data_IF_057176604116
#
_entry.id   IF_057176604116
#
_cell.length_a   1.000
_cell.length_b   1.000
_cell.length_c   1.000
_cell.angle_alpha   90.00
_cell.angle_beta   90.00
_cell.angle_gamma   90.00
#
_symmetry.space_group_name_H-M   'P 1'
#
loop_
_entity.id
_entity.type
_entity.pdbx_description
1 polymer ?
#
# COMPACT_ATOMS: atom_id res chain seq x y z
N UNK A 1 -38.92 20.59 64.42
CA UNK A 1 -37.66 21.37 64.58
C UNK A 1 -37.03 20.32 64.13
N UNK A 2 -36.23 20.91 62.36
CA UNK A 2 -35.20 20.81 61.64
C UNK A 2 -36.24 19.60 60.82
N UNK A 3 -36.35 19.65 59.59
CA UNK A 3 -35.52 20.40 58.39
C UNK A 3 -34.83 19.15 57.95
N UNK A 4 -35.12 18.39 56.85
CA UNK A 4 -34.56 17.82 55.73
C UNK A 4 -35.52 17.14 54.32
N UNK A 5 -35.83 18.46 54.06
CA UNK A 5 -36.02 18.10 52.22
C UNK A 5 -35.22 17.68 51.47
N UNK A 6 -34.93 17.07 50.45
CA UNK A 6 -33.77 16.77 49.12
C UNK A 6 -34.78 16.45 48.68
N UNK A 7 -34.87 17.65 47.15
CA UNK A 7 -36.01 17.90 46.28
C UNK A 7 -34.87 16.83 45.19
N UNK A 8 -35.51 15.45 44.43
CA UNK A 8 -35.16 15.40 42.80
C UNK A 8 -34.81 16.36 41.77
N UNK A 9 -33.42 16.24 41.32
CA UNK A 9 -32.65 16.73 40.58
C UNK A 9 -33.20 16.30 39.24
N UNK A 10 -33.83 17.14 38.20
CA UNK A 10 -33.94 16.56 37.01
C UNK A 10 -32.86 16.86 36.05
N UNK A 11 -32.39 16.04 35.62
CA UNK A 11 -30.86 15.63 35.06
C UNK A 11 -31.02 15.57 33.47
N UNK A 12 -31.22 16.87 32.60
CA UNK A 12 -30.29 17.14 31.02
C UNK A 12 -30.34 15.91 30.17
N UNK A 13 -31.33 15.90 29.63
CA UNK A 13 -31.13 15.31 28.27
C UNK A 13 -29.71 15.52 27.26
N UNK A 14 -29.00 14.38 26.75
CA UNK A 14 -27.53 14.39 26.51
C UNK A 14 -27.92 15.42 25.03
N UNK A 15 -27.17 16.27 25.16
CA UNK A 15 -26.72 17.34 23.75
C UNK A 15 -26.88 16.40 22.49
N UNK A 16 -27.46 16.81 21.41
CA UNK A 16 -27.30 16.50 19.91
C UNK A 16 -25.95 17.01 19.50
N UNK A 17 -25.31 15.84 19.41
CA UNK A 17 -24.04 15.49 18.75
C UNK A 17 -24.50 16.63 17.09
N UNK A 18 -24.18 17.83 17.05
CA UNK A 18 -24.32 18.18 15.66
C UNK A 18 -23.88 17.57 14.71
N UNK A 19 -24.34 16.82 13.85
CA UNK A 19 -24.14 16.32 12.51
C UNK A 19 -23.18 17.63 11.84
N UNK A 20 -21.95 17.50 11.73
CA UNK A 20 -21.08 18.42 10.61
C UNK A 20 -21.84 18.31 9.53
N UNK A 21 -22.26 19.22 9.05
CA UNK A 21 -22.59 18.98 7.80
C UNK A 21 -21.46 18.51 6.48
N UNK A 22 -21.61 17.69 5.64
CA UNK A 22 -20.22 17.73 4.47
C UNK A 22 -20.73 18.89 3.60
N UNK A 23 -19.66 19.59 3.33
CA UNK A 23 -19.72 20.67 2.53
C UNK A 23 -19.78 19.63 1.61
N UNK A 24 -20.40 20.48 0.17
CA UNK A 24 -20.58 19.76 -1.30
C UNK A 24 -19.46 19.86 -1.82
N UNK A 25 -18.90 18.67 -2.66
CA UNK A 25 -17.85 18.52 -3.56
C UNK A 25 -18.51 18.98 -4.79
N UNK A 26 -17.59 19.70 -5.46
CA UNK A 26 -16.47 20.14 -5.03
C UNK A 26 -16.96 21.71 -4.05
N UNK A 27 -16.35 22.44 -3.15
CA UNK A 27 -16.66 23.04 -2.54
C UNK A 27 -15.21 24.40 -3.11
N UNK A 28 -15.98 25.58 -2.83
CA UNK A 28 -15.22 27.16 -2.51
C UNK A 28 -14.71 27.08 -1.41
N UNK A 29 -13.55 27.12 -1.27
CA UNK A 29 -13.26 28.17 0.03
C UNK A 29 -12.66 28.95 0.26
N UNK A 30 -12.73 29.92 1.50
CA UNK A 30 -12.46 31.18 1.57
C UNK A 30 -10.72 31.87 1.17
N UNK A 31 -10.76 32.73 0.40
CA UNK A 31 -9.46 32.80 0.00
C UNK A 31 -8.27 33.11 1.10
N UNK A 32 -8.82 34.20 1.48
CA UNK A 32 -8.09 34.69 3.08
C UNK A 32 -7.63 33.90 4.35
N UNK A 33 -8.58 32.24 3.95
CA UNK A 33 -8.03 31.14 4.85
C UNK A 33 -6.84 30.21 4.27
N UNK A 34 -6.49 30.20 2.93
CA UNK A 34 -5.40 29.98 2.73
C UNK A 34 -3.54 30.59 3.01
N UNK A 35 -3.26 29.39 3.46
CA UNK A 35 -1.62 29.89 4.18
C UNK A 35 -0.74 30.90 4.04
N UNK A 36 -0.97 30.47 2.38
CA UNK A 36 0.10 31.44 1.10
C UNK A 36 -1.01 32.28 0.47
N UNK A 37 -1.09 33.78 0.84
CA UNK A 37 -2.28 34.88 -0.15
C UNK A 37 -2.02 34.87 -1.40
N UNK A 38 -2.50 35.34 -2.36
CA UNK A 38 -1.95 36.31 -3.99
C UNK A 38 -0.57 36.92 -3.31
N UNK A 39 -0.05 37.14 -4.50
CA UNK A 39 0.69 38.63 -4.67
C UNK A 39 0.14 39.60 -4.69
N UNK A 40 0.76 40.79 -4.18
CA UNK A 40 0.02 41.75 -4.09
C UNK A 40 -0.19 42.41 -5.42
N UNK A 41 -1.98 42.66 -5.51
CA UNK A 41 -2.01 42.92 -6.74
C UNK A 41 -2.98 41.65 -7.44
N UNK A 42 -2.59 40.48 -7.14
CA UNK A 42 -2.75 39.14 -7.98
C UNK A 42 -4.18 38.26 -7.16
N UNK A 43 -4.70 37.75 -7.91
CA UNK A 43 -6.17 37.38 -7.35
C UNK A 43 -5.71 35.60 -7.61
N UNK A 44 -4.92 35.07 -7.69
CA UNK A 44 -4.55 33.76 -7.99
C UNK A 44 -3.76 33.86 -6.70
N UNK A 45 -3.77 32.40 -6.24
CA UNK A 45 -2.95 31.87 -5.12
C UNK A 45 -1.70 31.34 -5.69
N UNK A 46 -0.36 30.93 -4.66
CA UNK A 46 0.48 30.86 -5.39
C UNK A 46 0.43 29.26 -5.02
N UNK A 47 0.86 28.34 -6.42
CA UNK A 47 0.79 26.82 -6.43
C UNK A 47 1.98 26.57 -4.82
N UNK A 48 1.90 26.46 -3.18
CA UNK A 48 2.06 25.56 -2.45
C UNK A 48 1.73 24.69 -2.21
N UNK A 49 2.89 23.56 -0.85
CA UNK A 49 2.14 22.60 -0.14
C UNK A 49 1.27 23.00 0.47
N UNK A 50 1.40 24.11 1.05
CA UNK A 50 0.67 24.17 2.23
C UNK A 50 -0.92 24.82 1.64
N UNK A 51 -0.72 25.83 1.16
CA UNK A 51 -2.04 26.20 -0.01
C UNK A 51 -3.01 24.79 -0.65
N UNK A 52 -2.30 23.46 -1.27
CA UNK A 52 -2.63 22.89 -1.69
C UNK A 52 -3.50 21.66 -0.52
N UNK A 53 -2.26 21.48 0.39
CA UNK A 53 -3.01 20.70 1.67
C UNK A 53 -4.12 21.04 2.57
N UNK A 54 -4.12 22.41 2.03
CA UNK A 54 -5.07 23.60 2.74
C UNK A 54 -6.64 22.96 2.11
N UNK A 55 -6.87 23.17 0.56
CA UNK A 55 -7.57 22.93 -0.25
C UNK A 55 -8.02 21.26 -0.30
N UNK A 56 -7.17 20.48 0.05
CA UNK A 56 -7.29 19.17 0.12
C UNK A 56 -8.27 18.91 1.08
N UNK A 57 -7.71 19.66 2.17
CA UNK A 57 -8.43 19.67 3.98
C UNK A 57 -9.58 20.61 4.16
N UNK A 58 -9.73 21.27 3.39
CA UNK A 58 -10.93 22.16 3.23
C UNK A 58 -12.30 21.21 2.19
N UNK A 59 -11.83 20.48 1.71
CA UNK A 59 -12.99 19.60 1.08
C UNK A 59 -13.08 17.76 1.19
N UNK A 60 -12.33 17.63 2.42
CA UNK A 60 -12.40 16.41 3.11
C UNK A 60 -12.15 15.63 2.04
N UNK A 61 -10.58 15.97 1.51
CA UNK A 61 -9.61 14.67 0.90
C UNK A 61 -8.96 14.04 1.17
N UNK A 62 -8.64 13.25 1.34
CA UNK A 62 -7.79 12.08 2.17
C UNK A 62 -6.86 11.73 1.02
N UNK A 63 -5.62 11.74 1.02
CA UNK A 63 -4.43 11.56 -0.13
C UNK A 63 -3.71 10.67 0.66
N UNK A 64 -3.41 9.52 0.31
CA UNK A 64 -2.73 8.83 0.39
C UNK A 64 -1.84 7.72 -0.75
N UNK A 65 -0.59 7.22 -0.29
CA UNK A 65 0.21 6.60 -0.47
C UNK A 65 0.42 5.02 -0.43
N UNK A 66 -0.31 4.04 -1.29
CA UNK A 66 0.50 2.64 -0.86
C UNK A 66 1.58 2.55 -0.71
N UNK A 67 2.43 1.93 -0.57
CA UNK A 67 3.89 1.39 -0.26
C UNK A 67 4.19 0.21 -0.75
N UNK A 68 2.94 -0.78 -0.57
CA UNK A 68 2.90 -2.29 -1.12
C UNK A 68 2.36 -1.61 -2.79
N UNK A 69 1.65 -1.06 -3.08
CA UNK A 69 1.21 -1.16 -3.95
C UNK A 69 1.81 -0.43 -5.17
N UNK A 70 2.16 0.37 -4.57
CA UNK A 70 2.94 1.61 -5.23
C UNK A 70 2.01 2.77 -5.97
N UNK A 71 0.70 2.74 -5.30
CA UNK A 71 -0.29 3.62 -5.84
C UNK A 71 -0.78 4.85 -5.12
N UNK A 72 -1.32 6.02 -5.74
CA UNK A 72 -1.93 6.75 -4.99
C UNK A 72 -3.64 6.98 -4.58
N UNK A 73 -3.98 6.80 -3.81
CA UNK A 73 -5.24 6.54 -3.27
C UNK A 73 -5.66 8.56 -2.77
N UNK A 74 -6.57 8.86 -3.21
CA UNK A 74 -7.54 9.73 -3.33
C UNK A 74 -9.25 9.59 -3.08
N UNK A 75 -9.09 9.93 -1.92
CA UNK A 75 -10.71 9.69 -1.68
C UNK A 75 -11.49 11.09 -1.25
N UNK A 76 -11.98 11.16 -1.07
CA UNK A 76 -13.34 11.77 -0.75
C UNK A 76 -14.41 10.94 -0.11
N UNK A 77 -14.81 11.05 0.88
CA UNK A 77 -15.93 10.32 1.97
C UNK A 77 -16.21 9.06 0.65
N UNK A 78 -14.95 8.00 0.86
CA UNK A 78 -14.82 6.89 0.63
C UNK A 78 -15.16 6.70 -1.03
N UNK A 79 -15.42 7.55 -1.78
CA UNK A 79 -15.07 7.72 -3.52
C UNK A 79 -13.67 7.92 -3.99
N UNK A 80 -13.23 7.80 -4.96
CA UNK A 80 -11.85 7.89 -5.60
C UNK A 80 -12.29 8.89 -6.58
N UNK A 81 -11.32 10.08 -6.16
CA UNK A 81 -11.30 11.12 -6.68
C UNK A 81 -10.49 10.95 -8.40
N UNK A 82 -10.89 11.38 -9.37
CA UNK A 82 -10.03 11.65 -11.01
C UNK A 82 -9.17 12.48 -10.57
N UNK A 83 -8.43 12.47 -11.85
CA UNK A 83 -7.59 13.96 -12.36
C UNK A 83 -8.34 15.23 -12.12
N UNK A 84 -9.11 14.93 -12.71
CA UNK A 84 -9.74 15.73 -13.66
C UNK A 84 -10.84 16.51 -12.27
N UNK A 85 -11.37 15.75 -11.16
CA UNK A 85 -11.89 16.31 -10.26
C UNK A 85 -11.02 16.94 -9.54
N UNK A 86 -9.82 17.23 -9.41
CA UNK A 86 -8.58 17.76 -8.83
C UNK A 86 -8.49 18.84 -9.50
N UNK A 87 -7.87 18.87 -10.65
CA UNK A 87 -7.80 19.84 -11.49
C UNK A 87 -8.77 20.92 -11.62
N UNK A 88 -10.51 20.90 -11.67
CA UNK A 88 -11.85 21.76 -11.46
C UNK A 88 -11.82 22.21 -10.24
N UNK A 89 -10.84 21.27 -9.08
CA UNK A 89 -11.14 22.00 -7.98
C UNK A 89 -10.39 23.30 -7.61
N UNK A 90 -9.02 22.76 -7.73
CA UNK A 90 -7.72 23.39 -7.40
C UNK A 90 -8.01 25.11 -8.66
N UNK A 91 -8.95 24.59 -9.73
CA UNK A 91 -9.46 26.18 -10.84
C UNK A 91 -10.90 26.65 -10.08
N UNK A 92 -11.45 26.20 -9.38
CA UNK A 92 -12.56 26.65 -8.73
C UNK A 92 -12.22 27.73 -7.65
N UNK A 93 -11.20 27.26 -6.84
CA UNK A 93 -10.07 27.65 -5.64
C UNK A 93 -9.08 28.77 -6.26
N UNK A 94 -8.93 29.08 -7.22
CA UNK A 94 -8.06 29.67 -8.45
C UNK A 94 -6.55 29.23 -7.64
N UNK A 95 -6.53 27.96 -7.87
CA UNK A 95 -4.99 27.73 -7.20
C UNK A 95 -4.61 27.10 -8.92
N UNK A 96 -3.44 27.41 -9.26
CA UNK A 96 -2.82 26.73 -10.44
C UNK A 96 -3.08 25.25 -10.55
N UNK A 97 -3.80 25.32 -11.93
CA UNK A 97 -3.24 23.76 -12.09
C UNK A 97 -2.58 22.72 -12.77
N UNK A 98 -2.07 23.71 -13.50
CA UNK A 98 -0.36 23.12 -14.21
C UNK A 98 0.52 22.22 -13.09
N UNK A 99 0.97 22.53 -12.06
CA UNK A 99 1.19 21.19 -11.31
C UNK A 99 0.93 20.68 -10.34
N UNK A 100 -0.30 21.08 -9.78
CA UNK A 100 -0.96 20.51 -9.41
C UNK A 100 -0.96 19.31 -8.44
N UNK A 101 -0.98 18.23 -9.80
CA UNK A 101 -1.14 16.99 -9.26
C UNK A 101 0.00 16.10 -9.03
N UNK A 102 1.00 16.88 -8.99
CA UNK A 102 2.40 16.64 -8.70
C UNK A 102 2.90 16.75 -7.15
N UNK A 103 1.82 18.55 -6.74
CA UNK A 103 2.22 18.72 -5.44
C UNK A 103 1.14 17.67 -4.48
N UNK A 104 0.15 17.27 -5.23
CA UNK A 104 -0.91 16.38 -4.16
C UNK A 104 -0.12 15.08 -4.20
N UNK A 105 0.55 14.18 -5.51
CA UNK A 105 1.43 13.28 -5.55
C UNK A 105 2.57 13.37 -4.41
N UNK A 106 2.76 14.43 -3.67
CA UNK A 106 4.05 14.65 -2.95
C UNK A 106 3.87 14.59 -1.56
N UNK A 107 2.54 15.50 -1.42
CA UNK A 107 1.20 15.03 -0.20
C UNK A 107 1.49 13.56 0.42
N UNK A 108 0.66 12.74 -0.73
CA UNK A 108 0.27 11.68 -0.70
C UNK A 108 1.40 10.63 -0.60
N UNK A 109 2.75 10.82 -0.65
CA UNK A 109 4.02 10.24 -0.53
C UNK A 109 4.63 10.66 1.14
N UNK A 110 4.06 11.52 1.68
CA UNK A 110 4.28 12.25 2.78
C UNK A 110 3.35 11.31 3.71
N UNK A 111 2.49 10.87 3.23
CA UNK A 111 1.20 10.32 3.67
C UNK A 111 1.25 8.85 3.70
N UNK A 112 2.48 8.37 3.63
CA UNK A 112 1.90 6.35 3.16
C UNK A 112 1.54 5.72 3.97
N UNK A 113 0.45 4.56 3.40
CA UNK A 113 -0.19 4.06 4.06
C UNK A 113 0.31 2.68 3.61
N UNK A 114 0.15 1.61 4.57
CA UNK A 114 0.87 -0.02 4.26
C UNK A 114 -0.14 -1.04 4.76
N UNK A 115 -0.81 -0.69 4.20
CA UNK A 115 -2.29 -1.92 4.89
C UNK A 115 -2.21 -3.66 5.34
N UNK A 116 -0.72 -3.56 4.68
CA UNK A 116 -0.21 -5.06 5.02
C UNK A 116 0.79 -5.17 6.67
N UNK A 117 1.25 -3.91 6.44
CA UNK A 117 1.73 -3.35 8.02
C UNK A 117 0.82 -3.51 9.46
N UNK A 118 -0.42 -2.68 8.89
CA UNK A 118 -1.60 -2.83 9.68
C UNK A 118 -2.23 -3.96 10.18
N UNK A 119 -2.42 -4.75 8.62
CA UNK A 119 -2.69 -6.25 9.33
C UNK A 119 -2.29 -7.03 9.65
N UNK A 120 -0.63 -6.92 9.80
CA UNK A 120 0.31 -7.78 10.75
C UNK A 120 0.48 -7.14 12.02
N UNK A 121 -0.23 -5.84 12.54
CA UNK A 121 -0.13 -5.51 13.80
C UNK A 121 -1.14 -5.27 14.49
N UNK A 122 -2.33 -5.60 13.36
CA UNK A 122 -3.93 -5.37 13.94
C UNK A 122 -3.99 -6.31 15.18
N UNK A 123 -2.93 -7.37 15.45
CA UNK A 123 -3.65 -7.85 16.39
C UNK A 123 -2.17 -8.39 17.18
N UNK A 124 -2.54 -7.95 18.93
CA UNK A 124 -1.03 -9.04 19.11
C UNK A 124 -0.87 -10.56 18.54
N UNK A 125 0.46 -10.61 19.04
CA UNK A 125 0.85 -12.15 18.94
C UNK A 125 0.05 -12.79 20.23
N UNK A 126 -0.10 -13.78 20.55
CA UNK A 126 -1.36 -14.66 21.04
C UNK A 126 -0.24 -15.37 21.99
N UNK A 127 1.57 -15.36 21.32
CA UNK A 127 2.01 -16.52 22.37
C UNK A 127 1.83 -17.96 21.88
N UNK A 128 1.05 -18.57 21.04
CA UNK A 128 1.11 -19.90 20.17
C UNK A 128 2.12 -20.01 18.95
N UNK A 129 3.20 -20.71 18.85
CA UNK A 129 3.92 -20.94 17.43
C UNK A 129 2.57 -21.93 16.66
N UNK A 130 2.42 -21.35 15.59
CA UNK A 130 1.96 -22.42 14.68
C UNK A 130 2.49 -22.55 13.37
N UNK A 131 3.70 -22.15 13.57
CA UNK A 131 5.28 -22.43 12.24
C UNK A 131 5.07 -24.06 11.94
N UNK A 132 5.03 -24.98 13.00
CA UNK A 132 4.60 -26.32 12.94
C UNK A 132 3.97 -26.68 12.24
N UNK A 133 3.05 -26.18 12.32
CA UNK A 133 1.38 -26.64 12.00
C UNK A 133 1.29 -25.86 10.12
N UNK A 134 1.78 -24.81 9.97
CA UNK A 134 1.96 -24.26 8.60
C UNK A 134 3.21 -25.24 7.68
N UNK A 135 4.36 -25.96 8.05
CA UNK A 135 5.34 -26.88 7.89
C UNK A 135 4.41 -28.02 7.23
N UNK A 136 3.38 -28.33 8.24
CA UNK A 136 3.13 -29.96 7.73
C UNK A 136 2.30 -29.47 6.58
N UNK A 137 1.13 -28.84 6.13
CA UNK A 137 0.28 -28.31 5.45
C UNK A 137 1.23 -28.67 3.47
N UNK A 138 2.45 -28.82 3.42
CA UNK A 138 3.51 -29.26 2.92
C UNK A 138 3.93 -30.24 2.80
N UNK A 139 3.23 -31.31 1.96
CA UNK A 139 3.62 -32.63 2.01
C UNK A 139 5.09 -32.92 0.80
N UNK A 140 6.08 -33.23 1.31
CA UNK A 140 7.36 -33.81 0.74
C UNK A 140 7.97 -35.39 0.38
N UNK A 141 8.51 -35.51 -0.75
CA UNK A 141 8.63 -37.19 -0.46
C UNK A 141 9.46 -37.66 0.47
N UNK A 142 9.53 -38.70 0.91
CA UNK A 142 9.99 -39.12 1.76
C UNK A 142 11.67 -39.07 1.81
N UNK A 143 12.32 -39.09 1.08
CA UNK A 143 14.09 -38.49 0.69
C UNK A 143 13.84 -37.05 0.84
N UNK A 144 13.35 -36.43 1.15
CA UNK A 144 13.66 -34.91 1.00
C UNK A 144 13.24 -34.93 2.44
N UNK A 145 14.54 -34.11 3.17
CA UNK A 145 14.55 -33.56 4.86
C UNK A 145 13.74 -32.59 4.44
N UNK A 146 12.75 -33.00 5.89
CA UNK A 146 11.52 -32.11 6.21
C UNK A 146 12.12 -31.02 6.89
N UNK A 147 13.79 -30.96 7.67
CA UNK A 147 14.15 -29.70 8.58
C UNK A 147 14.20 -28.55 7.18
N UNK A 148 14.75 -29.10 6.21
CA UNK A 148 14.82 -28.27 4.76
C UNK A 148 13.94 -27.40 4.54
N UNK A 149 12.66 -28.18 4.31
CA UNK A 149 11.10 -27.92 3.67
C UNK A 149 11.03 -26.48 4.99
N UNK A 150 11.32 -26.90 6.34
CA UNK A 150 10.84 -26.15 7.29
C UNK A 150 11.72 -24.84 7.45
N UNK A 151 12.88 -24.83 6.99
CA UNK A 151 14.03 -24.13 6.88
C UNK A 151 13.50 -22.78 6.19
N UNK A 152 13.37 -23.53 4.78
CA UNK A 152 12.99 -22.62 3.08
C UNK A 152 11.70 -21.87 3.89
N UNK A 153 10.75 -22.69 3.91
CA UNK A 153 9.65 -22.11 4.59
C UNK A 153 9.16 -20.72 5.63
N UNK A 154 10.25 -20.86 6.34
CA UNK A 154 10.43 -20.06 7.75
C UNK A 154 11.08 -18.98 7.06
N UNK A 155 12.62 -18.97 6.42
CA UNK A 155 13.03 -18.03 5.85
C UNK A 155 12.46 -16.81 4.68
N UNK A 156 11.16 -17.51 4.12
CA UNK A 156 10.50 -17.27 3.17
C UNK A 156 9.60 -16.39 3.61
N UNK A 157 8.91 -16.75 4.92
CA UNK A 157 7.43 -16.17 5.44
C UNK A 157 8.53 -14.99 6.28
N UNK A 158 9.77 -15.35 7.00
CA UNK A 158 10.59 -14.23 7.85
C UNK A 158 10.27 -12.90 6.26
N UNK A 159 11.10 -13.34 5.31
CA UNK A 159 11.33 -12.47 4.35
C UNK A 159 9.87 -11.39 3.80
N UNK A 160 9.16 -11.95 4.07
CA UNK A 160 7.77 -11.12 3.21
C UNK A 160 7.51 -10.57 4.32
N UNK A 161 7.52 -11.08 5.61
CA UNK A 161 7.25 -9.74 6.84
C UNK A 161 7.88 -8.50 6.75
N UNK A 162 9.39 -9.02 6.80
CA UNK A 162 10.55 -8.19 6.77
C UNK A 162 10.19 -7.07 5.39
N UNK A 163 9.57 -7.95 4.48
CA UNK A 163 9.44 -6.54 2.69
C UNK A 163 8.40 -6.21 3.30
N UNK A 164 7.93 -6.67 3.62
CA UNK A 164 6.22 -5.64 4.03
C UNK A 164 6.63 -4.77 5.21
N UNK A 165 6.82 -4.57 6.34
CA UNK A 165 7.85 -4.19 7.22
C UNK A 165 8.68 -2.73 6.91
N UNK A 166 9.52 -3.11 6.37
CA UNK A 166 11.02 -2.65 6.07
C UNK A 166 10.54 -1.38 5.78
N UNK A 167 11.56 -0.17 6.22
CA UNK A 167 11.22 1.15 5.71
C UNK A 167 12.68 1.40 4.84
N UNK A 168 13.32 0.40 4.08
CA UNK A 168 14.74 0.71 3.50
C UNK A 168 15.71 -0.91 3.89
N UNK A 169 16.38 -1.18 2.80
CA UNK A 169 17.78 -1.87 3.02
C UNK A 169 17.88 -3.22 2.96
N UNK A 170 16.12 -3.66 2.77
CA UNK A 170 15.58 -5.04 2.60
C UNK A 170 16.03 -5.61 1.30
N UNK A 171 16.98 -6.88 0.94
CA UNK A 171 17.24 -7.75 0.41
C UNK A 171 16.63 -9.27 0.22
N UNK A 172 15.66 -9.75 -0.73
CA UNK A 172 15.40 -11.06 -1.02
C UNK A 172 16.49 -12.12 -1.38
N UNK A 173 16.78 -12.97 -0.43
CA UNK A 173 17.70 -13.71 -0.45
C UNK A 173 17.65 -15.15 -1.33
N UNK A 174 16.22 -15.29 -1.34
CA UNK A 174 15.87 -16.24 -2.35
C UNK A 174 14.35 -16.34 -2.35
N UNK A 175 14.40 -17.59 -3.84
CA UNK A 175 12.60 -17.35 -3.81
C UNK A 175 12.19 -18.84 -3.54
N UNK A 176 11.13 -18.82 -2.85
CA UNK A 176 10.33 -20.11 -2.52
C UNK A 176 10.05 -20.87 -3.89
N UNK A 177 10.52 -21.99 -3.95
CA UNK A 177 10.63 -22.82 -5.41
C UNK A 177 9.32 -23.87 -4.78
N UNK A 178 8.14 -24.26 -5.52
CA UNK A 178 7.48 -25.32 -4.81
C UNK A 178 7.17 -26.57 -6.22
N UNK A 179 7.99 -27.19 -5.81
CA UNK A 179 7.75 -28.68 -7.14
C UNK A 179 6.66 -29.41 -7.11
N UNK A 180 5.62 -30.06 -8.36
CA UNK A 180 5.02 -31.21 -7.79
C UNK A 180 3.88 -30.57 -9.04
N UNK A 181 3.13 -31.99 -9.04
CA UNK A 181 2.22 -32.45 -10.36
C UNK A 181 1.43 -30.86 -10.21
N UNK A 182 1.00 -30.66 -11.51
CA UNK A 182 -0.45 -29.57 -11.80
C UNK A 182 -1.66 -30.24 -11.10
N UNK A 183 -1.97 -28.71 -10.46
CA UNK A 183 -3.16 -29.22 -10.04
C UNK A 183 -2.74 -29.05 -8.19
N UNK A 184 -1.76 -29.72 -7.73
CA UNK A 184 -1.40 -29.63 -6.12
C UNK A 184 -1.74 -28.39 -5.18
N UNK A 185 -2.24 -27.50 -5.90
CA UNK A 185 -2.44 -26.55 -4.85
C UNK A 185 -1.51 -25.30 -4.49
N UNK A 186 -0.28 -25.39 -4.78
CA UNK A 186 0.99 -24.73 -4.53
C UNK A 186 0.37 -22.92 -4.27
N UNK A 187 -0.24 -22.36 -5.59
CA UNK A 187 -0.50 -21.59 -6.09
C UNK A 187 -1.61 -20.97 -4.52
N UNK A 188 -2.83 -21.92 -4.70
CA UNK A 188 -3.52 -21.47 -3.83
C UNK A 188 -3.18 -21.34 -2.49
N UNK A 189 -2.20 -22.67 -1.81
CA UNK A 189 -1.52 -22.46 -0.72
C UNK A 189 -0.97 -21.07 -0.03
N UNK A 190 -0.10 -20.47 -0.97
CA UNK A 190 0.36 -19.17 -1.19
C UNK A 190 -0.70 -18.39 -1.00
N UNK A 191 -1.99 -18.26 -2.27
CA UNK A 191 -2.70 -17.29 -2.04
C UNK A 191 -3.75 -16.88 0.00
N UNK A 192 -3.19 -18.40 0.07
CA UNK A 192 -4.24 -18.63 1.82
C UNK A 192 -3.59 -18.05 2.76
N UNK A 193 -2.05 -17.74 2.56
CA UNK A 193 -1.60 -17.08 3.65
C UNK A 193 -1.89 -15.93 3.59
N UNK A 194 -2.62 -14.86 2.27
CA UNK A 194 -2.84 -13.59 2.38
C UNK A 194 -4.91 -13.70 3.04
N UNK A 195 -4.57 -12.17 3.63
CA UNK A 195 -5.88 -12.24 3.96
C UNK A 195 -7.35 -12.08 2.62
N UNK A 196 -8.14 -12.22 2.18
CA UNK A 196 -9.09 -11.71 0.98
C UNK A 196 -8.91 -10.89 0.98
N UNK A 197 -9.15 -9.71 1.69
CA UNK A 197 -9.05 -8.37 1.30
C UNK A 197 -8.02 -7.67 0.64
N UNK A 198 -7.21 -7.84 1.18
CA UNK A 198 -5.41 -8.09 0.46
C UNK A 198 -4.93 -8.43 -0.80
N UNK A 199 -5.29 -9.97 -0.88
CA UNK A 199 -4.98 -10.43 -1.84
C UNK A 199 -4.89 -10.48 -2.78
N UNK A 200 -5.69 -9.44 -3.66
CA UNK A 200 -5.38 -8.94 -4.64
C UNK A 200 -4.95 -7.66 -4.91
N UNK A 201 -4.53 -6.59 -3.71
CA UNK A 201 -3.51 -6.20 -4.57
C UNK A 201 -1.98 -6.07 -3.84
N UNK A 202 -1.98 -7.30 -2.65
CA UNK A 202 -0.40 -8.18 -2.13
C UNK A 202 0.05 -9.00 -2.98
N UNK A 203 -0.74 -10.47 -3.43
CA UNK A 203 -0.78 -11.34 -4.33
C UNK A 203 -0.98 -11.01 -5.61
N UNK A 204 0.37 -11.81 -6.41
CA UNK A 204 -0.02 -11.48 -7.74
C UNK A 204 0.24 -13.07 -8.30
N UNK A 205 -0.62 -13.75 -9.01
CA UNK A 205 -0.55 -14.84 -9.23
C UNK A 205 0.27 -14.87 -10.90
N UNK A 206 0.88 -16.38 -11.11
CA UNK A 206 1.50 -16.76 -12.55
C UNK A 206 1.73 -15.69 -13.25
N UNK A 207 2.81 -14.60 -12.64
CA UNK A 207 3.32 -13.49 -13.34
C UNK A 207 4.70 -13.97 -14.27
N UNK A 208 4.69 -13.25 -15.51
CA UNK A 208 5.75 -14.03 -16.31
C UNK A 208 6.92 -12.21 -16.24
N UNK A 209 7.47 -12.59 -15.69
CA UNK A 209 8.49 -11.62 -15.05
C UNK A 209 9.72 -11.50 -16.15
N UNK A 210 9.62 -10.81 -17.32
CA UNK A 210 10.55 -10.07 -17.79
C UNK A 210 11.04 -8.94 -17.57
N UNK A 211 12.41 -9.15 -16.84
CA UNK A 211 13.40 -8.33 -16.79
C UNK A 211 13.98 -7.20 -17.66
N UNK A 212 13.74 -7.49 -18.77
CA UNK A 212 13.99 -6.16 -20.11
C UNK A 212 12.79 -5.32 -19.87
N UNK A 213 11.78 -5.89 -19.61
CA UNK A 213 10.55 -5.01 -19.56
C UNK A 213 9.89 -4.78 -19.04
N UNK A 214 10.29 -3.08 -18.42
CA UNK A 214 9.82 -1.87 -17.51
C UNK A 214 8.58 -2.24 -16.85
N UNK A 215 7.62 -2.11 -17.86
CA UNK A 215 6.30 -2.53 -17.02
C UNK A 215 5.93 -3.79 -16.83
N UNK A 216 6.78 -4.87 -16.98
CA UNK A 216 6.95 -6.31 -16.33
C UNK A 216 7.57 -5.98 -15.00
N UNK A 217 8.70 -5.49 -14.67
CA UNK A 217 9.40 -5.08 -13.03
C UNK A 217 8.16 -4.50 -12.52
N UNK A 218 7.43 -3.15 -12.96
CA UNK A 218 6.64 -2.30 -12.48
C UNK A 218 5.82 -2.88 -12.14
N UNK A 219 4.79 -4.06 -12.28
CA UNK A 219 3.62 -4.98 -12.16
C UNK A 219 4.43 -5.84 -11.20
N UNK A 220 5.56 -6.56 -11.02
CA UNK A 220 6.12 -7.12 -10.14
C UNK A 220 6.52 -6.26 -8.52
N UNK A 221 6.94 -5.45 -8.71
CA UNK A 221 7.43 -4.39 -7.56
C UNK A 221 6.14 -3.97 -7.35
N UNK A 222 4.75 -3.88 -7.79
CA UNK A 222 3.79 -3.39 -7.49
C UNK A 222 2.97 -4.11 -6.25
N UNK A 223 3.50 -5.63 -6.32
CA UNK A 223 2.55 -6.75 -5.37
C UNK A 223 3.79 -7.08 -4.05
N UNK A 224 3.80 -7.83 -3.22
CA UNK A 224 4.70 -8.09 -2.24
C UNK A 224 5.03 -9.48 -2.41
N UNK A 225 4.30 -10.13 -2.77
CA UNK A 225 4.15 -11.48 -3.26
C UNK A 225 3.82 -11.75 -4.62
N UNK A 226 5.14 -12.14 -5.52
CA UNK A 226 4.74 -12.36 -6.94
C UNK A 226 5.49 -13.98 -7.22
N UNK A 227 4.34 -14.78 -7.16
CA UNK A 227 4.83 -16.21 -7.91
C UNK A 227 4.84 -15.90 -9.14
N UNK A 228 6.61 -16.31 -9.80
CA UNK A 228 6.80 -16.34 -11.25
C UNK A 228 6.29 -17.84 -11.42
N UNK A 229 5.80 -17.53 -12.59
CA UNK A 229 5.38 -19.29 -13.79
C UNK A 229 6.44 -19.66 -13.88
N UNK A 230 5.96 -21.25 -14.68
CA UNK A 230 7.35 -22.25 -15.28
C UNK A 230 8.35 -21.11 -15.44
N UNK A 231 9.54 -21.77 -15.25
CA UNK A 231 10.51 -21.44 -16.26
C UNK A 231 10.71 -22.20 -17.11
N UNK A 232 10.15 -21.37 -18.43
CA UNK A 232 10.65 -21.60 -19.47
C UNK A 232 11.88 -21.82 -20.12
N UNK A 233 11.65 -21.77 -21.77
CA UNK A 233 13.51 -22.00 -22.34
C UNK A 233 13.55 -20.06 -22.44
N UNK A 234 12.81 -19.11 -21.96
CA UNK A 234 12.74 -17.83 -21.88
C UNK A 234 13.79 -17.20 -20.75
N UNK A 235 13.18 -18.13 -19.30
CA UNK A 235 13.19 -18.01 -18.21
C UNK A 235 14.68 -18.14 -17.90
N UNK A 236 15.26 -19.60 -18.77
CA UNK A 236 16.79 -20.31 -18.85
C UNK A 236 17.68 -18.89 -19.15
N UNK A 237 17.41 -17.95 -20.22
CA UNK A 237 17.87 -17.10 -20.94
C UNK A 237 18.34 -15.98 -19.90
N UNK A 238 17.70 -15.49 -18.78
CA UNK A 238 17.54 -14.56 -18.50
C UNK A 238 17.95 -15.10 -16.70
N UNK A 239 18.36 -16.07 -16.29
CA UNK A 239 18.40 -15.78 -15.40
C UNK A 239 19.71 -15.29 -14.28
N UNK A 240 21.09 -14.58 -14.84
CA UNK A 240 21.49 -13.76 -14.31
C UNK A 240 20.68 -12.37 -14.25
N UNK A 241 20.06 -11.92 -14.85
CA UNK A 241 18.87 -10.83 -14.54
C UNK A 241 18.14 -11.22 -13.74
N UNK A 242 17.35 -11.74 -13.63
CA UNK A 242 16.69 -12.19 -12.42
C UNK A 242 17.28 -12.43 -11.35
N UNK A 243 18.45 -13.61 -11.08
CA UNK A 243 19.11 -13.33 -9.79
C UNK A 243 19.14 -11.58 -9.16
N UNK A 244 20.10 -10.87 -10.40
CA UNK A 244 19.87 -9.75 -10.55
C UNK A 244 18.59 -8.24 -9.53
N UNK A 245 17.81 -8.69 -10.19
CA UNK A 245 16.21 -8.16 -9.65
C UNK A 245 15.93 -8.80 -8.27
N UNK A 246 16.04 -9.99 -8.07
CA UNK A 246 15.73 -10.55 -6.72
C UNK A 246 16.46 -9.75 -5.74
N UNK A 247 18.04 -9.80 -5.77
CA UNK A 247 18.76 -9.45 -4.80
C UNK A 247 18.68 -8.02 -4.26
N UNK A 248 17.79 -7.09 -5.66
CA UNK A 248 17.75 -5.82 -5.70
C UNK A 248 17.62 -5.46 -4.17
N UNK A 249 17.96 -4.34 -3.11
CA UNK A 249 16.73 -3.50 -2.27
C UNK A 249 16.28 -2.65 -2.66
N UNK A 250 16.61 -1.74 -3.81
CA UNK A 250 15.86 -0.46 -4.69
C UNK A 250 15.25 -0.86 -5.57
N UNK A 251 14.18 -0.32 -6.14
CA UNK A 251 13.31 -0.38 -7.66
C UNK A 251 13.27 1.10 -7.07
N UNK A 252 13.94 1.61 -8.42
CA UNK A 252 13.32 2.60 -9.46
C UNK A 252 12.41 2.81 -10.04
N UNK A 253 11.74 3.28 -9.49
CA UNK A 253 10.08 3.44 -10.01
C UNK A 253 9.97 4.77 -10.51
N UNK A 254 8.89 5.29 -11.61
CA UNK A 254 8.13 6.81 -11.72
C UNK A 254 6.84 6.48 -11.57
N UNK A 255 6.69 6.72 -10.25
CA UNK A 255 5.04 7.14 -9.61
C UNK A 255 4.08 7.84 -10.88
N UNK A 256 3.01 7.87 -11.00
CA UNK A 256 1.71 8.96 -11.05
C UNK A 256 2.50 10.29 -10.53
N UNK A 257 2.17 11.12 -12.06
CA UNK A 257 2.69 12.89 -10.85
C UNK A 257 3.79 12.63 -10.47
N UNK A 258 4.80 11.81 -11.05
CA UNK A 258 5.84 12.03 -10.45
C UNK A 258 6.79 12.32 -11.45
N UNK A 259 7.62 13.80 -11.90
CA UNK A 259 8.53 14.42 -12.88
C UNK A 259 9.11 13.08 -13.28
N UNK A 260 9.94 12.93 -11.91
CA UNK A 260 11.53 12.09 -12.01
C UNK A 260 11.16 10.28 -11.63
N UNK A 261 11.71 9.43 -11.68
CA UNK A 261 11.83 8.20 -11.43
C UNK A 261 12.38 8.21 -9.95
N UNK A 262 11.94 8.07 -8.86
CA UNK A 262 12.21 7.53 -7.56
C UNK A 262 12.49 6.33 -7.30
N UNK A 263 13.55 6.19 -6.08
CA UNK A 263 14.29 5.19 -5.70
C UNK A 263 13.68 4.50 -4.20
N UNK A 264 13.15 3.56 -4.54
CA UNK A 264 11.68 3.23 -3.72
C UNK A 264 12.42 1.59 -3.00
N UNK A 265 12.61 1.75 -1.49
CA UNK A 265 12.79 0.19 -0.81
C UNK A 265 11.98 -0.72 -1.57
N UNK A 266 12.51 -2.21 -1.40
CA UNK A 266 12.17 -3.50 -2.53
C UNK A 266 10.82 -4.14 -1.14
N UNK A 267 9.97 -4.03 -1.17
CA UNK A 267 9.05 -5.03 -0.64
C UNK A 267 8.35 -6.10 -1.33
N UNK A 268 8.88 -6.53 -2.30
CA UNK A 268 8.33 -7.92 -3.05
C UNK A 268 9.53 -8.95 -2.93
N UNK A 269 8.58 -10.29 -2.18
CA UNK A 269 9.37 -11.33 -2.75
C UNK A 269 8.43 -12.47 -3.15
N UNK A 270 9.64 -12.91 -4.07
CA UNK A 270 9.15 -13.79 -4.85
C UNK A 270 8.88 -15.27 -4.62
N UNK A 271 8.31 -16.16 -5.36
CA UNK A 271 8.00 -17.60 -5.15
C UNK A 271 7.82 -18.51 -6.44
N UNK A 272 8.31 -19.48 -6.34
CA UNK A 272 8.40 -20.13 -8.17
C UNK A 272 7.92 -21.13 -7.91
N UNK A 273 7.22 -21.24 -9.13
CA UNK A 273 5.90 -22.78 -9.51
C UNK A 273 7.05 -23.66 -10.45
N UNK A 274 6.81 -24.87 -9.82
CA UNK A 274 7.67 -25.70 -10.78
C UNK A 274 6.46 -26.87 -11.23
N UNK A 275 6.72 -27.98 -12.09
CA UNK A 275 6.17 -29.27 -12.17
C UNK A 275 6.62 -30.61 -11.83
#
# INVERSE_FOLDING_TARGET
MTDTTAPTSIGTEPSTSKSRKLKPFPARLNPEEFPNPPSQGGHKLPLTMDNVEHLLAGNSINVSYDVISKRLSILHNARQLEECDLISLANLNGVPSGQVLDFIGTLGRRNGSNPVADWIKSRPWDGSDRLQQLYHTVHVEESYPTEMRDALIYRWCLSAVAAALSLGNFHSRGVLTLQGPQGSGKTSWIARLVPEDLRRAWFKRDHHLDPCSKDSVLVAVAHGIVELGELDSSFRRDVARLKGFITNDCDRVRPPYAARAVDMGRRTVCSLRQR
#
